data_IF_470580596724
#
_entry.id   IF_470580596724
#
_cell.length_a   1.000
_cell.length_b   1.000
_cell.length_c   1.000
_cell.angle_alpha   90.00
_cell.angle_beta   90.00
_cell.angle_gamma   90.00
#
_symmetry.space_group_name_H-M   'P 1'
#
loop_
_entity.id
_entity.type
_entity.pdbx_description
1 polymer ?
#
# COMPACT_ATOMS: atom_id res chain seq x y z
N UNK A 1 -8.18 7.94 -15.53
CA UNK A 1 -8.21 6.76 -14.47
C UNK A 1 -7.33 7.17 -13.22
N UNK A 2 -7.83 6.61 -12.31
CA UNK A 2 -7.01 6.82 -10.54
C UNK A 2 -5.30 6.56 -10.94
N UNK A 3 -5.27 7.25 -9.88
CA UNK A 3 -3.26 6.74 -9.68
C UNK A 3 -2.79 5.73 -9.91
N UNK A 4 -3.35 5.04 -9.55
CA UNK A 4 -3.17 3.59 -9.27
C UNK A 4 -2.60 2.95 -10.85
N UNK A 5 -3.57 2.93 -11.47
CA UNK A 5 -3.61 2.55 -12.62
C UNK A 5 -2.79 3.15 -13.72
N UNK A 6 -2.94 4.79 -13.63
CA UNK A 6 -1.58 5.50 -14.26
C UNK A 6 -0.29 5.29 -14.01
N UNK A 7 0.12 5.18 -12.89
CA UNK A 7 0.98 4.85 -12.34
C UNK A 7 1.85 3.03 -12.81
N UNK A 8 0.82 2.47 -12.60
CA UNK A 8 1.65 1.00 -13.03
C UNK A 8 1.24 0.44 -14.80
N UNK A 9 0.48 1.42 -15.27
CA UNK A 9 0.79 1.55 -17.10
C UNK A 9 2.11 1.74 -16.89
N UNK A 10 2.70 3.12 -16.49
CA UNK A 10 3.81 3.97 -16.70
C UNK A 10 5.07 3.56 -16.34
N UNK A 11 4.83 2.24 -15.41
CA UNK A 11 6.20 1.68 -14.63
C UNK A 11 7.15 1.20 -15.03
N UNK A 12 7.07 0.21 -16.16
CA UNK A 12 7.84 -0.65 -17.08
C UNK A 12 8.95 0.41 -18.05
N UNK A 13 8.30 1.69 -18.48
CA UNK A 13 8.80 2.99 -19.01
C UNK A 13 9.63 3.49 -17.77
N UNK A 14 9.09 3.98 -17.09
CA UNK A 14 10.23 4.83 -15.95
C UNK A 14 10.83 4.09 -15.75
N UNK A 15 10.98 2.43 -15.18
CA UNK A 15 11.90 1.93 -14.94
C UNK A 15 12.70 1.57 -15.94
N UNK A 16 13.00 1.46 -17.19
CA UNK A 16 14.05 1.62 -18.06
C UNK A 16 14.87 2.90 -17.94
N UNK A 17 14.04 4.09 -18.27
CA UNK A 17 14.38 5.00 -18.71
C UNK A 17 15.31 5.67 -17.07
N UNK A 18 14.90 5.48 -15.72
CA UNK A 18 15.30 5.35 -14.79
C UNK A 18 16.75 4.54 -14.61
N UNK A 19 16.90 3.68 -15.38
CA UNK A 19 17.91 2.65 -15.26
C UNK A 19 19.15 2.51 -16.09
N UNK A 20 18.64 3.88 -17.26
CA UNK A 20 19.49 4.48 -18.22
C UNK A 20 20.12 5.91 -17.40
N UNK A 21 19.54 6.63 -17.01
CA UNK A 21 19.88 7.63 -16.19
C UNK A 21 21.18 7.49 -14.81
N UNK A 22 21.01 6.13 -14.92
CA UNK A 22 21.91 6.21 -12.87
C UNK A 22 23.23 4.53 -13.27
N UNK A 23 23.29 4.50 -15.02
CA UNK A 23 24.17 4.02 -15.89
C UNK A 23 25.18 4.65 -16.09
N UNK A 24 26.24 4.82 -15.07
CA UNK A 24 27.57 5.55 -15.57
C UNK A 24 28.37 5.36 -16.61
N UNK A 25 28.16 4.02 -17.40
CA UNK A 25 28.83 3.20 -18.32
C UNK A 25 28.28 4.00 -19.84
N UNK A 26 26.81 4.40 -19.52
CA UNK A 26 26.46 5.39 -20.76
C UNK A 26 26.88 6.59 -21.40
N UNK A 27 26.66 6.98 -22.44
CA UNK A 27 27.46 8.34 -23.29
C UNK A 27 26.37 9.26 -22.03
N UNK A 28 27.09 10.53 -22.02
CA UNK A 28 26.96 11.53 -20.60
C UNK A 28 25.18 11.95 -21.46
N UNK A 29 24.96 11.99 -23.22
CA UNK A 29 24.06 12.54 -23.55
C UNK A 29 22.68 11.54 -23.45
N UNK A 30 23.16 10.48 -23.40
CA UNK A 30 22.11 9.89 -23.75
C UNK A 30 21.18 9.46 -22.21
N UNK A 31 22.13 9.64 -21.16
CA UNK A 31 21.52 10.20 -19.70
C UNK A 31 21.14 11.36 -19.89
N UNK A 32 21.29 12.22 -20.23
CA UNK A 32 20.97 13.77 -20.35
C UNK A 32 19.47 13.40 -20.81
N UNK A 33 19.20 12.65 -22.53
CA UNK A 33 18.06 12.46 -23.08
C UNK A 33 16.86 11.31 -22.37
N UNK A 34 17.30 10.86 -21.90
CA UNK A 34 16.52 9.73 -21.07
C UNK A 34 16.02 10.64 -19.15
N UNK A 35 16.83 11.68 -19.14
CA UNK A 35 16.45 12.29 -17.64
C UNK A 35 14.99 13.45 -18.56
N UNK A 36 15.21 14.43 -19.34
CA UNK A 36 14.36 14.65 -20.27
C UNK A 36 13.17 14.27 -20.40
N UNK A 37 13.24 12.63 -20.60
CA UNK A 37 12.24 11.92 -21.43
C UNK A 37 11.63 11.51 -19.77
N UNK A 38 11.87 11.42 -18.57
CA UNK A 38 11.33 11.12 -17.44
C UNK A 38 10.64 12.51 -16.52
N UNK A 39 11.25 13.30 -17.10
CA UNK A 39 10.95 14.95 -16.74
C UNK A 39 9.33 15.33 -17.30
N UNK A 40 9.17 14.86 -18.81
CA UNK A 40 8.08 15.39 -19.50
C UNK A 40 7.01 14.03 -19.13
N UNK A 41 7.43 13.23 -18.43
CA UNK A 41 5.93 12.63 -18.03
C UNK A 41 5.04 12.44 -17.27
N UNK A 42 3.95 13.04 -17.20
CA UNK A 42 2.98 13.21 -16.12
C UNK A 42 3.61 12.53 -14.88
N UNK A 43 2.96 13.83 -13.76
CA UNK A 43 3.24 13.83 -12.27
C UNK A 43 2.62 12.35 -11.61
N UNK A 44 0.89 11.84 -12.09
CA UNK A 44 0.43 10.86 -11.62
C UNK A 44 0.68 9.37 -11.81
N UNK A 45 1.81 9.60 -13.18
CA UNK A 45 2.28 7.88 -13.37
C UNK A 45 3.63 7.76 -12.32
N UNK A 46 3.65 8.81 -11.22
CA UNK A 46 4.69 8.00 -10.36
C UNK A 46 4.59 7.52 -8.96
N UNK A 47 4.72 5.96 -9.03
CA UNK A 47 4.26 5.29 -7.91
C UNK A 47 4.47 5.59 -6.75
N UNK A 48 5.47 6.56 -6.19
CA UNK A 48 5.28 7.62 -4.90
C UNK A 48 4.12 8.02 -4.63
N UNK A 49 3.35 9.12 -5.59
CA UNK A 49 2.12 9.08 -5.25
C UNK A 49 0.84 8.34 -4.68
N UNK A 50 1.34 7.20 -4.98
CA UNK A 50 0.15 6.25 -4.60
C UNK A 50 -0.02 5.65 -3.15
N UNK A 51 -1.34 6.36 -2.44
CA UNK A 51 -1.53 5.82 -0.72
C UNK A 51 -2.15 4.56 -0.68
N UNK A 52 -1.37 3.99 0.22
CA UNK A 52 -2.43 2.85 0.78
C UNK A 52 -3.93 3.50 1.39
N UNK A 53 -4.53 3.37 1.07
CA UNK A 53 -6.33 3.67 1.83
C UNK A 53 -6.50 2.97 2.37
N UNK A 54 -7.31 2.44 3.60
CA UNK A 54 -8.51 1.67 3.91
C UNK A 54 -9.63 1.09 2.87
N UNK A 55 -9.91 0.06 2.69
CA UNK A 55 -10.76 -0.37 1.99
C UNK A 55 -12.12 0.34 2.15
N UNK A 56 -12.98 0.13 3.66
CA UNK A 56 -13.88 -0.05 4.05
C UNK A 56 -14.54 1.84 4.10
N UNK A 57 -13.09 2.67 4.53
CA UNK A 57 -13.52 4.05 5.57
C UNK A 57 -12.58 4.96 4.69
N UNK A 58 -12.02 4.57 3.37
CA UNK A 58 -11.06 5.66 2.90
C UNK A 58 -9.77 6.02 3.22
N UNK A 59 -9.86 5.73 4.77
CA UNK A 59 -8.79 6.60 5.90
C UNK A 59 -7.20 6.35 5.13
N UNK A 60 -6.39 6.94 5.07
CA UNK A 60 -5.00 7.37 4.49
C UNK A 60 -4.05 6.47 5.73
N UNK A 61 -3.99 6.45 6.45
CA UNK A 61 -3.27 7.02 7.96
C UNK A 61 -3.54 5.35 8.65
N UNK A 62 -2.51 4.69 9.38
CA UNK A 62 -2.61 3.27 9.68
C UNK A 62 -3.35 2.42 9.34
N UNK A 63 -3.18 2.30 8.27
CA UNK A 63 -3.46 0.89 7.09
C UNK A 63 -2.60 0.12 6.96
N UNK A 64 -2.98 -1.10 7.37
CA UNK A 64 -2.58 -2.37 7.70
C UNK A 64 -2.07 -3.26 6.20
N UNK A 65 -0.93 -3.52 5.58
CA UNK A 65 -1.02 -3.71 4.58
C UNK A 65 -1.37 -5.26 3.92
N UNK A 66 -2.03 -5.71 5.07
CA UNK A 66 -1.80 -7.44 4.88
C UNK A 66 -3.42 -7.12 4.54
N UNK A 67 -3.97 -6.34 5.62
CA UNK A 67 -5.28 -6.88 5.54
C UNK A 67 -6.41 -5.41 4.74
N UNK A 68 -5.52 -4.36 4.44
CA UNK A 68 -5.78 -3.20 3.69
C UNK A 68 -6.86 -2.03 4.46
N UNK A 69 -7.05 -3.10 5.60
CA UNK A 69 -7.63 -1.83 6.64
C UNK A 69 -7.00 -1.05 7.72
N UNK A 70 -7.72 -0.05 8.12
CA UNK A 70 -7.27 1.01 9.41
C UNK A 70 -7.60 -0.06 10.67
N UNK A 71 -6.47 0.35 11.09
CA UNK A 71 -6.22 -0.14 12.81
C UNK A 71 -7.88 -0.02 13.52
N UNK A 72 -8.45 0.90 13.23
CA UNK A 72 -9.82 0.88 13.83
C UNK A 72 -11.01 -0.58 13.27
N UNK A 73 -10.90 -0.20 11.96
CA UNK A 73 -11.53 -1.14 11.43
C UNK A 73 -10.88 -2.58 11.63
N UNK A 74 -9.64 -2.85 11.17
CA UNK A 74 -9.10 -3.93 11.77
C UNK A 74 -9.77 -4.89 13.36
N UNK A 75 -9.76 -3.75 14.26
CA UNK A 75 -9.74 -4.11 15.40
C UNK A 75 -11.54 -4.53 15.67
N UNK A 76 -12.16 -3.87 14.84
CA UNK A 76 -13.68 -4.28 15.08
C UNK A 76 -14.00 -5.69 14.06
N UNK A 77 -13.57 -5.76 13.13
CA UNK A 77 -13.55 -6.94 12.08
C UNK A 77 -13.00 -7.98 13.11
N UNK A 78 -11.65 -7.68 13.60
CA UNK A 78 -10.86 -9.18 14.84
C UNK A 78 -12.10 -9.45 16.27
N UNK A 79 -12.30 -8.35 16.75
CA UNK A 79 -13.34 -8.81 17.79
C UNK A 79 -14.71 -9.16 17.09
N UNK A 80 -14.93 -9.17 16.15
CA UNK A 80 -15.96 -9.88 15.08
C UNK A 80 -15.74 -11.12 14.64
N UNK A 81 -14.73 -11.66 14.74
CA UNK A 81 -14.20 -12.91 14.36
C UNK A 81 -14.43 -13.15 13.03
N UNK A 82 -14.69 -11.77 11.89
CA UNK A 82 -14.28 -11.87 10.53
C UNK A 82 -13.25 -12.13 10.07
N UNK A 83 -12.20 -12.16 10.86
CA UNK A 83 -11.08 -12.30 10.15
C UNK A 83 -10.03 -13.96 10.36
N UNK A 84 -9.71 -14.22 9.64
CA UNK A 84 -9.06 -15.40 9.51
C UNK A 84 -8.34 -15.80 10.29
N UNK A 85 -7.96 -16.93 11.17
CA UNK A 85 -6.25 -16.70 11.92
C UNK A 85 -5.71 -15.56 12.62
N UNK A 86 -7.14 -14.43 12.93
CA UNK A 86 -6.54 -13.29 14.34
C UNK A 86 -7.33 -13.67 15.13
N UNK A 87 -6.75 -13.59 16.79
CA UNK A 87 -6.82 -14.48 17.90
C UNK A 87 -6.36 -12.88 18.91
N UNK A 88 -7.20 -12.59 20.01
CA UNK A 88 -6.62 -11.84 20.83
C UNK A 88 -5.66 -13.14 21.44
N UNK A 89 -4.42 -12.54 21.67
CA UNK A 89 -3.02 -12.76 22.17
C UNK A 89 -3.45 -13.23 23.93
N UNK A 90 -3.66 -14.60 24.62
CA UNK A 90 -3.73 -14.95 25.70
C UNK A 90 -5.76 -15.00 25.94
N UNK A 91 -5.73 -15.02 25.48
CA UNK A 91 -7.76 -15.90 25.27
C UNK A 91 -7.43 -16.71 25.08
N UNK A 92 -7.78 -18.06 26.03
CA UNK A 92 -7.88 -19.47 25.38
C UNK A 92 -9.14 -19.49 24.66
N UNK A 93 -8.97 -20.24 23.70
CA UNK A 93 -10.12 -20.19 22.99
C UNK A 93 -11.26 -21.42 23.56
N UNK A 94 -12.28 -20.97 24.43
CA UNK A 94 -13.23 -21.59 24.59
C UNK A 94 -13.90 -21.20 26.01
N UNK A 95 -14.09 -19.67 26.17
CA UNK A 95 -15.11 -19.15 27.43
C UNK A 95 -15.72 -18.13 26.65
N UNK A 96 -16.86 -17.74 26.33
CA UNK A 96 -17.67 -16.50 26.63
C UNK A 96 -18.64 -16.28 27.29
N UNK A 97 -19.02 -17.82 28.63
CA UNK A 97 -19.89 -17.72 29.10
C UNK A 97 -19.69 -17.04 30.61
N UNK A 98 -18.25 -16.83 30.64
CA UNK A 98 -17.98 -16.22 32.01
C UNK A 98 -18.09 -14.23 31.89
N UNK A 99 -18.97 -13.87 31.16
CA UNK A 99 -19.14 -12.55 31.38
C UNK A 99 -21.20 -12.10 31.50
N UNK A 100 -21.48 -13.08 32.05
CA UNK A 100 -22.72 -13.51 32.91
C UNK A 100 -22.79 -14.31 34.58
N UNK A 101 -21.81 -13.73 35.17
CA UNK A 101 -22.02 -14.00 36.70
C UNK A 101 -20.75 -13.45 36.80
N UNK A 102 -21.04 -12.42 37.35
CA UNK A 102 -20.91 -11.60 39.36
C UNK A 102 -20.87 -10.67 39.75
N UNK A 103 -21.38 -10.03 39.94
CA UNK A 103 -22.10 -9.19 40.45
C UNK A 103 -22.07 -7.56 39.58
#
# INVERSE_FOLDING_TARGET
MGRRVAAAAAEAERQALRHIVRNTGRAAEERVRAQAQLAAMEGQTRMGRVKNRCIETGRGRGVLRDFGMCRYQFRVNALAGRLPGVKKVGSQVGDQSLWQASW
#
